data_IF_686354621871
#
_entry.id   IF_686354621871
#
_cell.length_a   1.000
_cell.length_b   1.000
_cell.length_c   1.000
_cell.angle_alpha   90.00
_cell.angle_beta   90.00
_cell.angle_gamma   90.00
#
_symmetry.space_group_name_H-M   'P 1'
#
loop_
_entity.id
_entity.type
_entity.pdbx_description
1 polymer ?
#
# COMPACT_ATOMS: atom_id res chain seq x y z
N UNK A 1 7.13 -13.20 -7.60
CA UNK A 1 7.50 -11.76 -7.49
C UNK A 1 6.70 -11.14 -6.99
N UNK A 2 7.54 -9.68 -5.80
CA UNK A 2 7.03 -9.43 -5.27
C UNK A 2 7.47 -7.94 -5.59
N UNK A 3 6.60 -6.69 -5.10
CA UNK A 3 6.60 -5.23 -5.06
C UNK A 3 7.48 -4.81 -3.62
N UNK A 4 8.45 -3.94 -3.56
CA UNK A 4 8.68 -4.00 -2.93
C UNK A 4 8.51 -1.99 -2.21
N UNK A 5 8.45 -2.39 -1.46
CA UNK A 5 7.99 -0.57 -1.06
C UNK A 5 9.51 -0.55 0.51
N UNK A 6 9.97 0.34 0.12
CA UNK A 6 11.34 0.90 0.52
C UNK A 6 10.71 1.95 1.39
N UNK A 7 10.99 1.59 2.76
CA UNK A 7 10.49 2.22 3.74
C UNK A 7 11.76 3.90 4.04
N UNK A 8 11.28 5.02 3.69
CA UNK A 8 12.70 6.03 4.49
C UNK A 8 12.08 6.30 5.45
N UNK A 9 12.99 5.54 6.42
CA UNK A 9 13.36 5.15 7.50
C UNK A 9 13.22 7.25 8.25
N UNK A 10 13.74 7.93 7.59
CA UNK A 10 13.87 9.53 7.95
C UNK A 10 12.91 10.11 7.59
N UNK A 11 11.81 9.88 7.11
CA UNK A 11 10.62 10.61 6.98
C UNK A 11 9.66 9.99 8.43
N UNK A 12 9.77 9.00 8.62
CA UNK A 12 9.00 8.05 9.50
C UNK A 12 9.73 8.93 11.22
N UNK A 13 11.02 8.98 11.02
CA UNK A 13 11.23 9.66 11.99
C UNK A 13 11.42 11.01 12.18
N UNK A 14 10.81 11.86 11.43
CA UNK A 14 10.87 13.10 11.19
C UNK A 14 9.05 13.33 11.86
N UNK A 15 8.65 12.17 11.26
CA UNK A 15 7.06 12.43 11.70
C UNK A 15 7.24 11.95 13.69
N UNK A 16 7.93 10.77 13.49
CA UNK A 16 7.92 10.55 15.25
C UNK A 16 8.54 11.57 16.05
N UNK A 17 9.59 12.27 16.01
CA UNK A 17 10.04 13.28 16.43
C UNK A 17 9.01 14.26 16.88
N UNK A 18 8.41 14.78 15.81
CA UNK A 18 7.19 15.99 16.01
C UNK A 18 6.20 15.11 16.83
N UNK A 19 5.89 13.87 16.94
CA UNK A 19 5.00 13.23 17.69
C UNK A 19 5.08 13.18 19.23
N UNK A 20 6.73 12.34 19.27
CA UNK A 20 7.09 12.43 20.82
C UNK A 20 8.15 12.04 21.32
N UNK A 21 9.43 12.85 20.60
CA UNK A 21 10.93 12.95 20.68
C UNK A 21 11.55 11.69 20.48
N UNK A 22 11.48 10.36 19.54
CA UNK A 22 11.48 9.40 19.98
C UNK A 22 12.85 8.91 18.71
N UNK A 23 13.45 8.48 19.15
CA UNK A 23 14.82 7.93 18.02
C UNK A 23 14.73 6.48 17.39
N UNK A 24 13.93 6.51 16.44
CA UNK A 24 13.69 5.11 16.03
C UNK A 24 15.25 4.43 15.51
N UNK A 25 15.36 3.24 15.75
CA UNK A 25 16.38 1.81 15.18
C UNK A 25 15.51 1.12 14.23
N UNK A 26 15.98 0.64 13.55
CA UNK A 26 16.06 -0.05 12.37
C UNK A 26 15.12 -1.36 13.03
N UNK A 27 15.62 -1.87 14.49
CA UNK A 27 14.94 -2.93 15.45
C UNK A 27 13.75 -2.69 15.94
N UNK A 28 13.34 -1.64 15.73
CA UNK A 28 12.05 -0.69 16.42
C UNK A 28 10.91 -1.35 15.24
N UNK A 29 11.51 -0.80 14.12
CA UNK A 29 10.41 -1.25 13.05
C UNK A 29 10.40 -2.32 12.80
N UNK A 30 11.51 -3.21 12.81
CA UNK A 30 11.20 -4.88 12.52
C UNK A 30 10.45 -5.31 13.95
N UNK A 31 10.34 -4.93 15.00
CA UNK A 31 9.72 -5.48 15.88
C UNK A 31 8.29 -5.14 15.75
N UNK A 32 7.97 -3.53 15.77
CA UNK A 32 6.50 -3.27 15.33
C UNK A 32 6.01 -3.86 13.72
N UNK A 33 6.47 -4.59 13.40
CA UNK A 33 6.45 -5.22 12.02
C UNK A 33 4.77 -5.52 12.11
N UNK A 34 4.44 -6.09 12.43
CA UNK A 34 3.15 -6.81 12.73
C UNK A 34 1.96 -5.52 12.46
N UNK A 35 2.03 -4.63 13.34
CA UNK A 35 1.11 -3.34 13.59
C UNK A 35 1.59 -2.41 12.54
N UNK A 36 2.57 -2.13 11.88
CA UNK A 36 3.07 -1.51 11.03
C UNK A 36 2.16 -1.94 10.02
N UNK A 37 2.13 -3.32 9.97
CA UNK A 37 1.43 -4.11 8.37
C UNK A 37 -0.02 -3.91 8.70
N UNK A 38 -0.61 -4.22 9.49
CA UNK A 38 -1.93 -3.26 9.92
C UNK A 38 -2.55 -2.65 9.13
N UNK A 39 -1.87 -1.70 9.83
CA UNK A 39 -2.14 0.36 8.88
C UNK A 39 -1.75 -0.20 7.86
N UNK A 40 -0.66 -0.47 6.58
CA UNK A 40 -0.52 -0.52 5.60
C UNK A 40 -1.75 -1.39 4.73
N UNK A 41 -2.08 -2.61 5.20
CA UNK A 41 -3.13 -3.21 4.83
C UNK A 41 -4.84 -2.47 4.70
N UNK A 42 -5.26 -1.85 6.00
CA UNK A 42 -5.64 -1.01 5.99
C UNK A 42 -6.21 0.42 4.70
N UNK A 43 -4.57 0.66 4.74
CA UNK A 43 -4.59 1.75 3.83
C UNK A 43 -4.95 1.47 2.53
N UNK A 44 -4.25 -0.25 1.99
CA UNK A 44 -4.44 -0.67 0.85
C UNK A 44 -5.98 -0.45 0.37
N UNK A 45 -6.13 -1.38 1.14
CA UNK A 45 -7.84 -1.88 1.20
C UNK A 45 -8.60 -0.40 1.31
N UNK A 46 -8.58 0.80 2.29
CA UNK A 46 -9.19 2.36 1.82
C UNK A 46 -9.07 2.72 0.69
N UNK A 47 -8.00 2.12 0.14
CA UNK A 47 -7.58 2.98 -1.65
C UNK A 47 -8.67 2.29 -2.66
N UNK A 48 -8.54 0.86 -2.34
CA UNK A 48 -9.84 0.24 -3.56
C UNK A 48 -10.49 0.52 -3.03
N UNK A 49 -11.56 0.67 -2.32
CA UNK A 49 -12.64 0.90 -1.69
C UNK A 49 -13.19 2.12 -2.20
N UNK A 50 -12.50 2.87 -2.12
CA UNK A 50 -12.40 4.34 -2.47
C UNK A 50 -11.80 4.56 -4.26
N UNK A 51 -11.18 3.42 -4.84
CA UNK A 51 -11.33 3.60 -6.01
C UNK A 51 -12.13 4.54 -7.07
N UNK A 52 -11.50 5.15 -7.95
CA UNK A 52 -12.44 5.54 -9.03
C UNK A 52 -12.89 4.98 -10.39
N UNK A 53 -14.02 5.31 -10.99
CA UNK A 53 -14.49 4.51 -12.20
C UNK A 53 -13.62 4.32 -13.30
N UNK A 54 -13.67 3.22 -13.88
CA UNK A 54 -12.63 2.50 -14.97
C UNK A 54 -12.58 3.71 -15.85
N UNK A 55 -13.98 4.23 -16.12
CA UNK A 55 -14.35 5.26 -17.29
C UNK A 55 -13.61 6.68 -17.60
N UNK A 56 -13.41 6.75 -15.85
CA UNK A 56 -13.16 8.36 -15.84
C UNK A 56 -11.57 8.74 -15.21
N UNK A 57 -11.09 7.88 -14.32
CA UNK A 57 -10.30 7.54 -13.53
C UNK A 57 -10.50 8.78 -12.37
N UNK A 58 -8.92 9.18 -11.67
CA UNK A 58 -9.75 9.88 -10.55
C UNK A 58 -8.38 10.19 -9.75
N UNK A 59 -8.28 11.40 -8.93
CA UNK A 59 -7.82 10.79 -7.65
C UNK A 59 -7.68 9.88 -6.65
N UNK A 60 -6.82 9.47 -5.98
CA UNK A 60 -6.50 8.29 -4.85
C UNK A 60 -6.28 8.35 -3.79
N UNK A 61 -6.81 8.25 -2.59
CA UNK A 61 -6.86 8.61 -1.27
C UNK A 61 -5.40 7.93 -1.02
N UNK A 62 -4.31 9.35 -0.80
CA UNK A 62 -2.81 9.57 -0.96
C UNK A 62 -2.45 10.74 -2.11
N UNK A 63 -3.44 10.78 -2.58
CA UNK A 63 -2.82 12.11 -3.84
C UNK A 63 -2.74 11.26 -4.92
N UNK A 64 -2.16 9.97 -5.32
CA UNK A 64 -2.42 9.82 -6.70
C UNK A 64 -3.10 9.84 -7.57
N UNK A 65 -2.84 9.71 -8.93
CA UNK A 65 -4.33 9.77 -9.72
C UNK A 65 -3.80 8.57 -10.81
N UNK A 66 -4.86 7.82 -10.42
CA UNK A 66 -5.31 6.73 -11.46
C UNK A 66 -5.72 7.01 -12.49
N UNK A 67 -5.26 6.70 -14.01
CA UNK A 67 -5.67 7.22 -15.39
C UNK A 67 -6.89 6.07 -15.69
N UNK A 68 -7.76 6.48 -16.58
CA UNK A 68 -8.83 5.58 -17.08
C UNK A 68 -8.45 4.41 -18.08
N UNK A 69 -9.55 3.64 -17.59
CA UNK A 69 -9.07 2.12 -18.82
C UNK A 69 -9.28 2.75 -20.22
N UNK A 70 -8.55 2.63 -21.38
CA UNK A 70 -9.17 2.88 -22.43
C UNK A 70 -10.02 2.66 -23.53
N UNK A 71 -11.02 2.95 -23.69
CA UNK A 71 -12.15 2.55 -24.41
C UNK A 71 -12.27 1.06 -25.46
N UNK A 72 -10.93 1.12 -25.61
CA UNK A 72 -10.92 -0.09 -26.60
C UNK A 72 -10.44 -1.47 -25.78
N UNK A 73 -9.92 -0.77 -24.32
CA UNK A 73 -9.67 -1.87 -23.24
C UNK A 73 -11.16 -2.66 -22.63
N UNK A 74 -12.07 -1.27 -22.61
CA UNK A 74 -13.58 -1.32 -22.10
C UNK A 74 -14.61 -2.45 -22.86
N UNK A 75 -14.15 -2.25 -24.32
CA UNK A 75 -14.81 -2.76 -25.40
C UNK A 75 -14.16 -4.14 -25.20
N UNK A 76 -13.28 -4.84 -25.09
CA UNK A 76 -13.21 -5.90 -25.21
C UNK A 76 -13.09 -6.83 -23.72
N UNK A 77 -13.19 -5.91 -22.75
CA UNK A 77 -13.54 -6.45 -21.15
C UNK A 77 -15.11 -5.57 -20.64
N UNK A 78 -16.04 -6.00 -21.53
CA UNK A 78 -17.18 -5.20 -20.83
C UNK A 78 -17.68 -5.82 -19.74
N UNK A 79 -17.14 -6.73 -19.15
CA UNK A 79 -17.10 -6.96 -17.12
C UNK A 79 -16.52 -6.02 -16.62
N UNK A 80 -15.93 -5.16 -16.82
CA UNK A 80 -14.95 -4.09 -16.71
C UNK A 80 -15.87 -2.23 -16.62
N UNK A 81 -17.20 -2.17 -17.48
CA UNK A 81 -17.90 -0.88 -17.39
C UNK A 81 -18.27 -1.15 -16.29
N UNK A 82 -18.63 0.16 -15.81
CA UNK A 82 -19.36 0.73 -14.78
C UNK A 82 -18.58 0.31 -13.30
N UNK A 83 -16.82 -0.12 -13.31
CA UNK A 83 -16.34 -0.89 -12.47
C UNK A 83 -15.33 0.04 -11.40
N UNK A 84 -14.74 -0.46 -10.66
CA UNK A 84 -14.05 0.57 -10.14
C UNK A 84 -12.45 0.13 -10.64
N UNK A 85 -11.47 1.08 -10.63
CA UNK A 85 -10.03 1.12 -11.16
C UNK A 85 -9.50 -0.28 -10.06
N UNK A 86 -9.01 -1.03 -10.55
CA UNK A 86 -8.22 -2.37 -9.53
C UNK A 86 -9.02 -3.11 -8.81
N UNK A 87 -10.17 -2.65 -8.28
CA UNK A 87 -11.29 -3.32 -7.98
C UNK A 87 -11.96 -4.36 -8.78
N UNK A 88 -12.36 -3.69 -9.63
CA UNK A 88 -13.16 -4.71 -10.84
C UNK A 88 -13.59 -5.82 -11.09
N UNK A 89 -12.33 -6.59 -10.78
CA UNK A 89 -12.00 -8.15 -10.82
C UNK A 89 -11.49 -8.83 -9.23
N UNK A 90 -11.72 -7.86 -8.14
CA UNK A 90 -11.53 -7.84 -6.82
C UNK A 90 -10.04 -8.83 -6.43
N UNK A 91 -9.59 -9.38 -7.97
CA UNK A 91 -8.31 -10.30 -7.89
C UNK A 91 -7.00 -9.65 -7.71
N UNK A 92 -7.23 -8.41 -8.04
CA UNK A 92 -5.73 -7.93 -7.21
C UNK A 92 -5.90 -7.35 -5.55
N UNK A 93 -6.85 -7.55 -5.41
CA UNK A 93 -6.91 -7.28 -3.49
C UNK A 93 -6.45 -8.68 -3.12
N UNK A 94 -7.24 -9.67 -3.48
CA UNK A 94 -7.48 -11.29 -3.16
C UNK A 94 -5.99 -11.61 -3.28
N UNK A 95 -4.95 -10.88 -4.11
CA UNK A 95 -3.61 -11.90 -4.66
C UNK A 95 -2.62 -11.29 -3.67
N UNK A 96 -2.99 -10.40 -2.82
CA UNK A 96 -1.57 -9.35 -1.98
C UNK A 96 -1.63 -10.38 -1.08
N UNK A 97 -0.61 -10.85 -0.62
CA UNK A 97 0.17 -11.68 -0.56
C UNK A 97 1.54 -11.74 -0.08
N UNK A 98 2.34 -12.46 1.23
CA UNK A 98 3.77 -12.28 1.70
C UNK A 98 5.00 -12.74 0.49
N UNK A 99 5.56 -12.60 0.29
CA UNK A 99 6.56 -13.23 -0.51
C UNK A 99 7.05 -14.49 0.34
N UNK A 100 6.76 -15.53 -0.17
CA UNK A 100 6.91 -16.90 0.77
C UNK A 100 5.96 -17.08 2.32
N UNK A 101 5.34 -16.86 2.31
CA UNK A 101 3.91 -16.45 3.73
C UNK A 101 2.80 -16.50 2.84
N UNK A 102 1.78 -17.26 2.41
CA UNK A 102 0.44 -17.19 1.19
C UNK A 102 -0.60 -16.60 2.44
N UNK A 103 -0.64 -16.96 4.07
CA UNK A 103 -1.31 -15.83 4.75
C UNK A 103 -0.37 -14.94 5.41
N UNK A 104 0.48 -13.86 4.66
CA UNK A 104 0.68 -12.68 5.31
C UNK A 104 0.83 -12.18 4.28
N UNK A 105 0.99 -10.64 4.14
CA UNK A 105 0.62 -9.75 2.74
C UNK A 105 2.01 -9.41 2.90
N UNK A 106 2.81 -8.63 3.66
CA UNK A 106 4.29 -8.50 3.57
C UNK A 106 4.96 -8.80 4.61
N UNK A 107 6.57 -9.07 4.34
CA UNK A 107 7.81 -9.03 5.23
C UNK A 107 7.73 -7.76 5.32
N UNK A 108 9.09 -7.38 7.14
CA UNK A 108 9.44 -6.24 7.25
C UNK A 108 11.04 -7.06 7.66
N UNK A 109 11.79 -6.45 6.34
CA UNK A 109 13.33 -6.53 6.66
C UNK A 109 13.85 -5.37 7.37
N UNK A 110 15.02 -5.11 7.66
CA UNK A 110 15.69 -4.22 8.42
C UNK A 110 15.30 -2.88 7.73
N UNK A 111 14.83 -2.97 6.62
CA UNK A 111 14.57 -0.99 5.92
C UNK A 111 13.04 -1.51 5.40
N UNK A 112 13.00 -2.77 4.81
CA UNK A 112 11.92 -2.68 3.96
C UNK A 112 10.67 -3.67 4.27
N UNK A 113 9.25 -3.24 3.53
CA UNK A 113 8.47 -3.86 3.42
C UNK A 113 8.21 -4.01 2.52
N UNK A 114 8.48 -5.41 2.27
CA UNK A 114 8.40 -6.34 1.10
C UNK A 114 7.05 -6.69 0.53
N UNK A 115 6.24 -6.45 -0.18
CA UNK A 115 4.67 -6.25 -0.56
C UNK A 115 5.00 -7.71 -1.36
N UNK A 116 4.27 -8.96 -1.21
CA UNK A 116 4.00 -9.94 -2.07
C UNK A 116 2.72 -9.84 -3.28
N UNK A 117 2.56 -10.38 -4.12
CA UNK A 117 1.46 -10.26 -4.80
C UNK A 117 1.64 -12.04 -5.42
N UNK A 118 0.58 -12.85 -5.63
CA UNK A 118 0.72 -14.20 -6.22
C UNK A 118 -0.01 -13.50 -8.04
N UNK A 119 -0.47 -11.98 -8.43
CA UNK A 119 -0.32 -11.94 -9.37
C UNK A 119 0.62 -11.28 -10.08
N UNK A 120 0.75 -11.62 -10.89
CA UNK A 120 2.03 -11.66 -12.01
C UNK A 120 1.72 -9.95 -12.96
N UNK A 121 0.74 -9.85 -13.06
CA UNK A 121 0.28 -8.64 -13.54
C UNK A 121 0.18 -7.20 -12.59
N UNK A 122 0.50 -7.75 -11.35
CA UNK A 122 0.53 -6.60 -10.04
C UNK A 122 1.41 -5.78 -10.35
N UNK A 123 3.04 -6.31 -10.85
CA UNK A 123 3.96 -5.18 -11.04
C UNK A 123 3.80 -4.17 -11.94
N UNK A 124 3.13 -4.42 -13.21
CA UNK A 124 2.80 -3.28 -14.34
C UNK A 124 1.31 -2.85 -13.47
N UNK A 125 0.73 -2.85 -13.33
CA UNK A 125 -0.41 -2.67 -12.63
C UNK A 125 0.43 -1.03 -11.30
N UNK A 126 1.45 -1.80 -10.44
CA UNK A 126 1.94 -0.93 -9.58
C UNK A 126 2.90 0.27 -10.27
N UNK A 127 2.95 -0.05 -11.49
CA UNK A 127 3.91 1.18 -12.29
C UNK A 127 3.09 1.88 -12.81
N UNK A 128 2.06 1.78 -13.30
CA UNK A 128 0.51 2.30 -14.09
C UNK A 128 -0.11 3.48 -13.01
N UNK A 129 -0.63 2.69 -11.80
CA UNK A 129 -1.75 3.14 -10.89
C UNK A 129 -0.94 2.95 -9.68
N UNK A 130 0.00 3.14 -9.06
CA UNK A 130 0.65 2.69 -7.84
C UNK A 130 -0.71 2.53 -6.82
N UNK A 131 -0.76 1.46 -6.42
CA UNK A 131 -1.41 1.40 -5.11
C UNK A 131 -1.18 0.97 -3.69
N UNK A 132 0.26 0.87 -3.95
CA UNK A 132 1.29 0.45 -2.77
C UNK A 132 2.18 1.92 -2.87
N UNK A 133 1.61 2.95 -2.07
CA UNK A 133 2.79 3.87 -2.18
C UNK A 133 2.68 4.48 -0.69
N UNK A 134 4.06 5.33 -0.12
CA UNK A 134 3.78 5.74 1.24
C UNK A 134 3.20 7.52 0.67
N UNK A 135 2.25 8.19 1.49
CA UNK A 135 2.15 9.83 1.37
C UNK A 135 2.01 10.37 3.08
N UNK A 136 1.84 11.39 3.28
CA UNK A 136 1.51 11.69 4.45
C UNK A 136 1.11 11.20 5.81
N UNK A 137 0.04 11.35 5.40
CA UNK A 137 -1.35 10.18 6.47
C UNK A 137 -0.40 9.40 6.51
N UNK A 138 -0.34 8.20 5.48
CA UNK A 138 0.18 6.61 5.87
C UNK A 138 1.65 6.84 6.96
N UNK A 139 2.54 7.67 6.64
CA UNK A 139 3.47 7.52 7.50
C UNK A 139 3.63 8.49 8.56
N UNK A 140 2.48 9.48 8.87
CA UNK A 140 1.86 10.13 10.52
C UNK A 140 1.45 8.94 11.13
N UNK A 141 0.42 8.11 10.85
CA UNK A 141 0.30 6.73 11.21
C UNK A 141 0.73 5.87 11.95
N UNK A 142 2.04 5.59 11.05
CA UNK A 142 2.93 4.44 11.38
C UNK A 142 3.87 5.23 12.18
N UNK A 143 4.08 6.29 12.34
CA UNK A 143 5.27 7.19 13.05
C UNK A 143 4.42 7.34 14.81
N UNK A 144 2.65 7.70 14.64
CA UNK A 144 2.03 7.63 15.73
C UNK A 144 1.76 6.31 16.39
N UNK A 145 1.87 4.92 15.64
CA UNK A 145 1.99 4.02 16.01
C UNK A 145 3.34 3.09 16.50
N UNK A 146 4.62 3.63 15.89
CA UNK A 146 5.70 3.33 16.38
C UNK A 146 5.93 4.11 18.31
N UNK A 147 5.58 5.44 18.15
CA UNK A 147 5.65 6.17 19.29
C UNK A 147 4.86 5.41 20.08
N UNK A 148 3.88 4.97 20.36
CA UNK A 148 2.76 4.10 21.12
C UNK A 148 3.64 2.87 21.42
N UNK A 149 4.18 2.52 20.63
CA UNK A 149 5.03 1.04 20.77
C UNK A 149 5.98 1.18 21.59
N UNK A 150 6.84 2.22 21.31
CA UNK A 150 8.27 2.35 21.95
C UNK A 150 8.26 3.75 23.28
N UNK A 151 7.02 3.95 23.44
CA UNK A 151 6.80 5.18 24.71
C UNK A 151 5.67 4.30 25.61
N UNK A 152 5.42 2.92 25.46
CA UNK A 152 4.55 2.53 26.20
C UNK A 152 5.53 1.55 27.18
#
# INVERSE_FOLDING_TARGET
MGLTLEIDARDIQKASDRLRGIALRASDITNAGEGIRLILQADVDYRFLHAPATETGGEVYGGERWEALSEAYLVARPERLGGQILRDTGELQQSLTASGSPNQVFSVTNTDLIFGTALPKAVGLQKKRPFLFWHPLLIEKVAEYLANYLGG
#
